data_IF_619596453299
#
_entry.id   IF_619596453299
#
_cell.length_a   1.000
_cell.length_b   1.000
_cell.length_c   1.000
_cell.angle_alpha   90.00
_cell.angle_beta   90.00
_cell.angle_gamma   90.00
#
_symmetry.space_group_name_H-M   'P 1'
#
loop_
_entity.id
_entity.type
_entity.pdbx_description
1 polymer ?
#
# COMPACT_ATOMS: atom_id res chain seq x y z
N UNK A 1 10.51 -5.12 15.95
CA UNK A 1 10.42 -5.08 14.06
C UNK A 1 10.71 -3.63 13.77
N UNK A 2 11.04 -3.65 13.20
CA UNK A 2 11.12 -2.15 12.31
C UNK A 2 10.04 -1.36 11.41
N UNK A 3 9.44 -0.08 11.74
CA UNK A 3 8.30 0.80 10.67
C UNK A 3 8.83 0.25 9.35
N UNK A 4 7.83 -0.05 8.77
CA UNK A 4 8.04 0.17 7.21
C UNK A 4 8.12 1.04 5.99
N UNK A 5 7.29 2.53 7.27
CA UNK A 5 7.30 3.97 6.60
C UNK A 5 8.89 4.03 7.13
N UNK A 6 8.85 4.34 7.85
CA UNK A 6 10.27 5.16 7.84
C UNK A 6 12.03 4.25 8.68
N UNK A 7 11.80 3.14 8.52
CA UNK A 7 13.00 2.32 9.38
C UNK A 7 13.04 2.12 11.18
N UNK A 8 12.07 2.95 11.61
CA UNK A 8 12.42 3.34 13.33
C UNK A 8 12.24 2.14 13.66
N UNK A 9 12.65 2.19 14.90
CA UNK A 9 11.98 0.87 15.99
C UNK A 9 10.49 0.86 16.43
N UNK A 10 9.98 -0.09 16.09
CA UNK A 10 8.44 -0.37 16.80
C UNK A 10 8.62 -1.10 17.89
N UNK A 11 7.92 -0.88 19.12
CA UNK A 11 7.31 -1.37 20.51
C UNK A 11 6.04 -1.97 20.48
N UNK A 12 6.08 -2.87 21.33
CA UNK A 12 4.70 -3.41 21.49
C UNK A 12 3.88 -2.27 22.88
N UNK A 13 2.75 -1.65 22.64
CA UNK A 13 1.70 -1.03 23.48
C UNK A 13 0.86 -1.92 23.75
N UNK A 14 0.22 -2.39 24.92
CA UNK A 14 -0.79 -2.81 25.85
C UNK A 14 -1.43 -2.22 26.56
N UNK A 15 -2.72 -2.30 25.64
CA UNK A 15 -3.78 -1.22 26.22
C UNK A 15 -4.92 -2.35 26.74
N UNK A 16 -5.33 -1.99 28.04
CA UNK A 16 -6.34 -2.90 28.58
C UNK A 16 -7.77 -1.93 28.78
N UNK A 17 -8.82 -2.12 27.87
CA UNK A 17 -9.99 -1.53 27.83
C UNK A 17 -11.01 -2.69 28.62
N UNK A 18 -12.04 -1.90 29.02
CA UNK A 18 -13.42 -3.04 29.50
C UNK A 18 -13.86 -3.92 28.84
N UNK A 19 -13.41 -4.10 27.53
CA UNK A 19 -13.81 -5.07 26.86
C UNK A 19 -12.57 -6.02 26.26
N UNK A 20 -11.43 -6.01 27.19
CA UNK A 20 -10.11 -7.41 26.81
C UNK A 20 -9.02 -6.13 26.86
N UNK A 21 -7.71 -6.80 26.34
CA UNK A 21 -6.12 -6.52 26.24
C UNK A 21 -6.26 -6.23 24.77
N UNK A 22 -5.90 -4.79 24.15
CA UNK A 22 -5.50 -5.07 22.61
C UNK A 22 -3.89 -4.78 22.97
N UNK A 23 -3.21 -5.08 22.20
CA UNK A 23 -1.82 -5.38 21.80
C UNK A 23 -1.56 -4.82 20.23
N UNK A 24 -0.85 -3.71 20.34
CA UNK A 24 -0.67 -2.57 19.50
C UNK A 24 0.93 -2.62 19.30
N UNK A 25 1.34 -2.52 18.14
CA UNK A 25 2.90 -1.96 17.69
C UNK A 25 3.01 -0.65 17.52
N UNK A 26 3.56 0.05 18.10
CA UNK A 26 3.91 1.73 17.90
C UNK A 26 5.42 2.08 17.57
N UNK A 27 5.23 2.74 16.55
CA UNK A 27 7.03 3.76 16.04
C UNK A 27 7.40 4.45 16.72
N UNK A 28 8.45 4.45 17.49
CA UNK A 28 8.49 5.62 18.23
C UNK A 28 9.41 7.00 17.01
N UNK A 29 9.55 6.24 15.87
CA UNK A 29 10.07 7.94 15.06
C UNK A 29 8.93 8.60 14.54
N UNK A 30 7.48 7.61 13.70
CA UNK A 30 6.79 8.56 12.91
C UNK A 30 5.44 8.11 13.63
N UNK A 31 5.14 7.44 14.85
CA UNK A 31 4.02 7.36 15.61
C UNK A 31 3.04 6.29 15.12
N UNK A 32 3.84 5.45 13.67
CA UNK A 32 2.58 4.82 13.42
C UNK A 32 2.45 3.50 13.96
N UNK A 33 1.04 3.18 14.08
CA UNK A 33 0.47 2.19 14.78
C UNK A 33 -0.08 0.84 13.98
N UNK A 34 0.51 0.07 14.04
CA UNK A 34 -0.08 -1.14 13.23
C UNK A 34 -0.69 -2.25 14.34
N UNK A 35 -1.72 -3.73 14.30
CA UNK A 35 -1.83 -4.42 15.01
C UNK A 35 -1.56 -5.51 14.35
N UNK A 36 -1.16 -6.37 15.12
CA UNK A 36 -1.06 -8.06 14.77
C UNK A 36 -1.91 -8.43 14.08
N UNK A 37 -3.38 -8.36 13.84
CA UNK A 37 -4.38 -8.76 13.05
C UNK A 37 -4.24 -7.78 11.72
N UNK A 38 -3.64 -6.60 11.61
CA UNK A 38 -3.46 -6.11 10.52
C UNK A 38 -2.29 -6.73 9.65
N UNK A 39 -1.26 -7.31 10.29
CA UNK A 39 0.19 -7.89 9.62
C UNK A 39 -0.57 -9.23 9.45
N UNK A 40 -1.50 -10.06 9.87
CA UNK A 40 -1.64 -11.26 9.62
C UNK A 40 -2.19 -11.10 8.21
N UNK A 41 -3.23 -10.19 8.23
CA UNK A 41 -4.31 -9.72 6.99
C UNK A 41 -3.29 -9.50 5.78
N UNK A 42 -1.77 -9.30 5.65
CA UNK A 42 -1.31 -9.39 5.00
C UNK A 42 -0.89 -10.65 4.49
N UNK A 43 -0.55 -10.79 5.34
CA UNK A 43 0.44 -12.35 4.68
C UNK A 43 -1.24 -13.08 4.36
N UNK A 44 -2.26 -13.06 4.65
CA UNK A 44 -3.58 -14.16 4.23
C UNK A 44 -4.37 -12.48 3.41
N UNK A 45 -3.95 -12.32 2.69
CA UNK A 45 -5.21 -11.29 1.85
C UNK A 45 -6.57 -12.12 1.97
N UNK A 46 -7.50 -11.34 2.24
CA UNK A 46 -9.23 -11.96 2.31
C UNK A 46 -9.25 -12.09 0.74
N UNK A 47 -10.26 -13.15 0.80
CA UNK A 47 -10.34 -13.22 -1.09
C UNK A 47 -10.94 -12.11 -1.67
N UNK A 48 -10.32 -11.64 -2.79
CA UNK A 48 -11.27 -10.51 -3.02
C UNK A 48 -12.74 -10.46 -3.45
N UNK A 49 -13.63 -9.70 -3.15
CA UNK A 49 -15.15 -9.56 -3.01
C UNK A 49 -15.53 -10.06 -4.18
N UNK A 50 -16.32 -11.51 -4.61
CA UNK A 50 -17.14 -11.87 -5.24
C UNK A 50 -17.88 -10.88 -5.40
N UNK A 51 -17.86 -10.33 -6.83
CA UNK A 51 -19.15 -9.31 -7.10
C UNK A 51 -18.85 -8.01 -7.24
N UNK A 52 -17.72 -7.10 -7.59
CA UNK A 52 -18.22 -6.02 -8.15
C UNK A 52 -17.71 -5.92 -9.73
N UNK A 53 -19.05 -6.65 -10.09
CA UNK A 53 -18.86 -6.83 -11.50
C UNK A 53 -18.20 -5.77 -12.46
N UNK A 54 -17.46 -6.38 -13.03
CA UNK A 54 -16.68 -5.54 -13.93
C UNK A 54 -17.97 -5.24 -14.67
N UNK A 55 -18.62 -3.86 -15.45
CA UNK A 55 -19.58 -3.45 -16.21
C UNK A 55 -18.80 -3.82 -17.46
N UNK A 56 -19.66 -4.64 -18.47
CA UNK A 56 -18.82 -5.23 -20.04
C UNK A 56 -18.60 -3.87 -20.70
N UNK A 57 -19.24 -2.73 -20.39
CA UNK A 57 -19.10 -1.40 -21.38
C UNK A 57 -18.18 -0.24 -20.73
N UNK A 58 -17.10 -0.99 -20.25
CA UNK A 58 -16.06 -0.04 -19.83
C UNK A 58 -14.60 0.06 -20.72
N UNK A 59 -15.07 0.69 -22.21
CA UNK A 59 -14.55 1.03 -22.96
C UNK A 59 -12.92 1.52 -22.51
N UNK A 60 -11.72 0.27 -22.50
CA UNK A 60 -10.77 1.02 -22.79
C UNK A 60 -10.61 1.84 -23.70
N UNK A 61 -10.20 3.24 -23.13
CA UNK A 61 -10.10 4.23 -24.19
C UNK A 61 -8.62 4.35 -24.43
N UNK A 62 -8.33 3.34 -25.66
CA UNK A 62 -7.19 3.06 -25.77
C UNK A 62 -6.35 4.56 -26.06
N UNK A 63 -5.35 4.65 -25.13
CA UNK A 63 -4.31 5.52 -25.08
C UNK A 63 -3.62 5.72 -26.29
N UNK A 64 -3.96 6.24 -27.37
CA UNK A 64 -3.80 6.22 -28.83
C UNK A 64 -2.04 7.71 -28.56
N UNK A 65 -0.91 6.58 -27.88
CA UNK A 65 0.30 6.71 -27.69
C UNK A 65 0.77 8.18 -29.10
N UNK A 66 1.13 9.16 -29.12
CA UNK A 66 1.47 10.08 -29.90
C UNK A 66 3.20 9.54 -30.65
N UNK A 67 3.03 9.16 -31.78
CA UNK A 67 4.41 8.60 -32.02
C UNK A 67 5.27 9.46 -31.52
N UNK A 68 6.32 9.31 -30.94
CA UNK A 68 7.45 10.15 -30.47
C UNK A 68 8.50 10.63 -31.73
N UNK A 69 8.05 11.87 -31.95
CA UNK A 69 9.34 12.50 -32.82
C UNK A 69 10.52 12.80 -32.65
N UNK A 70 10.77 11.82 -33.60
CA UNK A 70 12.91 11.28 -33.21
C UNK A 70 13.20 13.02 -33.75
N UNK A 71 13.68 13.52 -32.54
CA UNK A 71 14.61 15.12 -33.40
C UNK A 71 15.59 14.34 -33.71
N UNK A 72 15.70 14.72 -35.31
CA UNK A 72 17.35 14.52 -35.67
C UNK A 72 18.32 15.36 -35.08
N UNK A 73 18.65 15.02 -34.52
CA UNK A 73 20.55 15.53 -33.29
C UNK A 73 21.29 15.55 -34.78
N UNK A 74 21.27 17.25 -35.22
CA UNK A 74 22.39 17.73 -35.94
C UNK A 74 23.70 17.32 -35.48
N UNK A 75 24.62 16.69 -36.00
CA UNK A 75 25.91 16.41 -35.89
C UNK A 75 26.62 18.12 -35.77
N UNK A 76 27.11 18.36 -35.06
CA UNK A 76 27.93 19.38 -34.82
C UNK A 76 29.02 19.32 -35.79
N UNK A 77 29.64 20.17 -36.59
CA UNK A 77 30.58 20.24 -37.89
C UNK A 77 31.94 20.52 -36.78
#
# INVERSE_FOLDING_TARGET
>A
MRCTKCGGIMFLEVVSTHEGVLQMKKCIICGRITDNLTEINKLNPPPPPENRGRKPNHLVREIKLKPISRRKVKKAK
#
